data_IF_038082926975
#
_entry.id   IF_038082926975
#
_cell.length_a   1.000
_cell.length_b   1.000
_cell.length_c   1.000
_cell.angle_alpha   90.00
_cell.angle_beta   90.00
_cell.angle_gamma   90.00
#
_symmetry.space_group_name_H-M   'P 1'
#
loop_
_entity.id
_entity.type
_entity.pdbx_description
1 polymer ?
#
# COMPACT_ATOMS: atom_id res chain seq x y z
N UNK A 1 6.43 38.09 26.26
CA UNK A 1 7.73 38.04 25.66
C UNK A 1 8.20 36.84 25.07
N UNK A 2 8.02 37.01 23.27
CA UNK A 2 8.53 36.14 22.25
C UNK A 2 10.02 35.78 22.31
N UNK A 3 10.52 34.88 22.67
CA UNK A 3 12.22 34.83 22.91
C UNK A 3 12.43 33.87 21.22
N UNK A 4 12.62 34.68 20.49
CA UNK A 4 12.92 34.07 19.31
C UNK A 4 14.42 33.64 19.51
N UNK A 5 14.83 32.54 20.19
CA UNK A 5 15.97 31.73 20.11
C UNK A 5 15.71 31.16 19.32
N UNK A 6 17.27 31.26 18.08
CA UNK A 6 17.34 30.41 17.01
C UNK A 6 17.79 29.02 17.73
N UNK A 7 17.33 27.98 17.22
CA UNK A 7 17.55 26.33 17.62
C UNK A 7 18.79 26.35 17.46
N UNK A 8 19.88 25.32 17.91
CA UNK A 8 21.31 24.88 17.68
C UNK A 8 20.92 23.29 17.58
N UNK A 9 20.27 22.87 18.07
CA UNK A 9 20.02 21.30 17.69
C UNK A 9 18.15 20.80 17.97
N UNK A 10 18.16 19.73 17.07
CA UNK A 10 16.68 19.50 17.21
C UNK A 10 17.12 17.83 17.07
N UNK A 11 16.80 16.69 17.94
CA UNK A 11 16.95 15.36 17.63
C UNK A 11 15.99 14.65 18.41
N UNK A 12 16.21 13.46 17.87
CA UNK A 12 15.43 12.20 18.68
C UNK A 12 16.23 11.40 19.40
N UNK A 13 16.02 11.14 20.65
CA UNK A 13 16.25 9.85 21.36
C UNK A 13 15.47 9.20 21.59
N UNK A 14 15.85 7.52 20.81
CA UNK A 14 14.53 6.58 21.27
C UNK A 14 15.75 5.08 22.15
N UNK A 15 14.64 4.68 22.82
CA UNK A 15 15.28 3.54 23.47
C UNK A 15 14.46 2.43 23.08
N UNK A 16 14.86 0.85 23.18
CA UNK A 16 14.49 -0.53 23.63
C UNK A 16 14.82 -0.80 25.24
N UNK A 17 14.15 -2.18 25.45
CA UNK A 17 14.63 -2.71 26.62
C UNK A 17 16.47 -2.95 26.40
N UNK A 18 16.77 -2.94 25.15
CA UNK A 18 18.12 -3.91 24.99
C UNK A 18 18.97 -2.59 24.12
N UNK A 19 18.33 -1.62 23.67
CA UNK A 19 19.20 -0.47 22.99
C UNK A 19 18.73 0.74 22.79
N UNK A 20 19.43 1.61 22.55
CA UNK A 20 19.06 3.10 22.41
C UNK A 20 20.29 3.93 21.76
N UNK A 21 19.46 4.97 21.01
CA UNK A 21 20.17 5.67 20.14
C UNK A 21 19.60 7.41 20.28
N UNK A 22 20.61 8.03 19.31
CA UNK A 22 20.14 9.29 18.99
C UNK A 22 20.42 9.79 17.72
N UNK A 23 19.20 10.22 17.33
CA UNK A 23 18.93 10.63 15.14
C UNK A 23 18.93 12.41 15.28
N UNK A 24 19.62 12.94 15.03
CA UNK A 24 19.25 13.83 14.52
C UNK A 24 18.81 14.96 13.78
N UNK A 25 17.86 15.88 13.65
CA UNK A 25 16.61 16.25 12.95
C UNK A 25 17.36 17.57 12.13
N UNK A 26 16.93 17.28 11.39
CA UNK A 26 17.00 19.13 10.66
C UNK A 26 16.04 19.52 9.69
N UNK A 27 16.54 21.34 9.89
CA UNK A 27 14.80 21.50 9.33
C UNK A 27 14.61 21.44 7.80
N UNK A 28 13.30 21.30 7.77
CA UNK A 28 12.69 21.17 5.88
C UNK A 28 11.83 22.07 5.71
N UNK A 29 11.56 22.92 6.72
CA UNK A 29 10.81 24.37 6.44
C UNK A 29 11.05 24.75 7.84
N UNK A 30 10.19 26.23 7.95
CA UNK A 30 10.60 26.93 9.32
C UNK A 30 9.97 26.18 10.10
N UNK A 31 8.86 25.86 10.35
CA UNK A 31 8.16 25.43 11.27
C UNK A 31 8.24 23.45 11.23
N UNK A 32 8.85 22.66 10.38
CA UNK A 32 8.94 21.06 10.31
C UNK A 32 10.57 20.55 10.35
N UNK A 33 10.59 19.38 11.38
CA UNK A 33 11.95 19.26 11.54
C UNK A 33 11.69 17.63 11.22
N UNK A 34 12.28 16.92 10.03
CA UNK A 34 12.67 15.67 9.68
C UNK A 34 13.93 14.96 10.42
N UNK A 35 13.75 13.66 10.72
CA UNK A 35 15.20 12.99 10.92
C UNK A 35 15.55 12.45 9.77
N UNK A 36 17.15 13.01 10.09
CA UNK A 36 18.38 12.78 8.94
C UNK A 36 18.03 10.93 8.85
N UNK A 37 18.06 9.79 9.58
CA UNK A 37 17.78 8.76 9.38
C UNK A 37 16.69 8.16 10.52
N UNK A 38 16.40 6.72 9.77
CA UNK A 38 14.85 6.09 10.35
C UNK A 38 15.51 5.65 11.90
N UNK A 39 14.91 5.83 12.61
CA UNK A 39 14.44 4.76 14.01
C UNK A 39 15.30 3.15 13.42
N UNK A 40 15.90 2.33 14.11
CA UNK A 40 15.92 1.03 13.45
C UNK A 40 15.34 -0.13 13.72
N UNK A 41 15.02 -0.99 12.34
CA UNK A 41 14.31 -1.43 12.79
C UNK A 41 14.39 -2.87 13.88
N UNK A 42 13.49 -3.10 14.68
CA UNK A 42 13.30 -4.37 15.99
C UNK A 42 12.12 -5.62 15.50
N UNK A 43 12.97 -6.19 15.99
CA UNK A 43 11.69 -7.58 15.88
C UNK A 43 10.38 -7.07 16.57
N UNK A 44 9.36 -8.20 16.14
CA UNK A 44 8.48 -8.25 16.69
C UNK A 44 7.92 -8.03 18.07
N UNK A 45 7.07 -7.46 18.74
CA UNK A 45 6.80 -7.17 19.88
C UNK A 45 7.47 -6.33 20.38
N UNK A 46 8.33 -5.78 20.21
CA UNK A 46 9.57 -4.82 20.83
C UNK A 46 9.13 -3.32 20.83
N UNK A 47 8.65 -2.76 22.03
CA UNK A 47 8.27 -1.46 22.37
C UNK A 47 9.21 -0.47 22.30
N UNK A 48 9.32 0.59 21.63
CA UNK A 48 10.13 1.79 20.82
C UNK A 48 9.31 2.76 21.84
N UNK A 49 10.12 3.67 22.44
CA UNK A 49 9.93 4.48 23.09
C UNK A 49 11.04 5.84 22.48
N UNK A 50 10.71 6.88 22.64
CA UNK A 50 10.96 8.15 21.90
C UNK A 50 10.82 9.40 22.90
N UNK A 51 11.90 10.59 22.46
CA UNK A 51 11.05 11.60 22.96
C UNK A 51 11.76 12.64 21.84
N UNK A 52 11.63 14.10 21.69
CA UNK A 52 12.41 14.85 21.02
C UNK A 52 12.72 15.93 21.90
N UNK A 53 13.90 16.06 21.44
CA UNK A 53 14.90 17.05 22.39
C UNK A 53 14.90 18.89 21.23
N UNK A 54 14.94 19.87 21.55
CA UNK A 54 15.54 21.13 20.87
C UNK A 54 16.10 22.05 21.93
N UNK A 55 17.21 21.95 21.84
CA UNK A 55 18.24 23.02 22.28
C UNK A 55 18.18 24.46 21.55
N UNK A 56 18.09 25.70 22.41
CA UNK A 56 18.41 26.54 22.18
C UNK A 56 19.57 27.09 21.79
N UNK A 57 20.18 28.12 21.14
CA UNK A 57 21.60 29.17 21.14
C UNK A 57 21.94 29.59 22.23
N UNK A 58 21.17 29.64 23.45
CA UNK A 58 20.74 30.06 24.79
C UNK A 58 21.68 28.78 26.01
N UNK A 59 21.49 27.52 25.29
CA UNK A 59 21.57 26.29 25.82
C UNK A 59 20.31 25.61 26.93
N UNK A 60 19.08 26.40 26.13
CA UNK A 60 18.02 26.03 26.86
C UNK A 60 17.20 24.50 26.13
N UNK A 61 16.90 24.19 26.80
CA UNK A 61 16.78 22.26 26.55
C UNK A 61 15.29 22.61 26.79
N UNK A 62 14.51 21.47 25.64
CA UNK A 62 13.06 21.75 25.41
C UNK A 62 12.82 20.11 25.37
N UNK A 63 12.15 19.44 25.55
CA UNK A 63 11.53 18.18 25.08
C UNK A 63 10.48 17.95 25.48
N UNK A 64 9.91 16.84 24.56
CA UNK A 64 8.13 16.25 24.49
C UNK A 64 7.99 15.62 25.14
N UNK A 65 6.63 15.08 25.68
CA UNK A 65 6.39 13.70 26.36
C UNK A 65 6.85 12.70 25.60
N UNK A 66 7.11 11.74 26.71
CA UNK A 66 7.16 10.35 26.24
C UNK A 66 6.61 9.28 25.32
N UNK A 67 6.95 8.95 23.90
CA UNK A 67 5.87 8.50 23.30
C UNK A 67 6.44 7.20 23.10
N UNK A 68 5.36 6.36 22.87
CA UNK A 68 6.02 4.80 22.69
C UNK A 68 4.54 4.01 21.54
N UNK A 69 5.68 2.83 20.58
CA UNK A 69 5.02 2.51 19.92
C UNK A 69 5.38 1.38 19.95
N UNK A 70 4.62 -0.38 19.46
CA UNK A 70 5.13 -1.58 19.72
C UNK A 70 5.27 -2.10 18.29
N UNK A 71 6.48 -2.73 17.96
CA UNK A 71 6.64 -3.41 16.48
C UNK A 71 5.10 -4.32 16.70
N UNK A 72 4.23 -4.59 16.02
CA UNK A 72 3.42 -5.16 15.44
C UNK A 72 4.02 -6.75 14.87
N UNK A 73 3.67 -7.82 15.12
CA UNK A 73 3.39 -8.71 14.57
C UNK A 73 3.24 -8.83 12.95
N UNK A 74 3.93 -9.19 12.18
CA UNK A 74 2.95 -8.94 10.83
C UNK A 74 2.55 -10.49 10.71
N UNK A 75 1.56 -11.13 11.25
CA UNK A 75 1.12 -12.09 11.31
C UNK A 75 0.00 -12.07 10.58
N UNK A 76 0.05 -12.34 9.17
CA UNK A 76 -1.78 -12.21 8.72
C UNK A 76 -2.47 -14.04 9.08
N UNK A 77 -3.55 -13.63 9.56
CA UNK A 77 -4.35 -15.12 9.73
C UNK A 77 -4.47 -16.07 8.45
N UNK A 78 -4.31 -17.36 8.61
CA UNK A 78 -4.38 -18.26 7.18
C UNK A 78 -5.73 -18.73 7.35
N UNK A 79 -6.84 -18.74 7.03
CA UNK A 79 -7.99 -19.13 7.14
C UNK A 79 -7.38 -20.37 6.00
N UNK A 80 -8.03 -21.44 6.20
CA UNK A 80 -8.24 -22.55 5.05
C UNK A 80 -9.55 -22.95 4.80
N UNK A 81 -10.20 -23.15 3.86
CA UNK A 81 -11.32 -23.91 3.67
C UNK A 81 -11.02 -25.14 2.82
N UNK A 82 -12.45 -25.61 2.15
CA UNK A 82 -12.32 -26.89 1.19
C UNK A 82 -12.92 -26.12 0.16
N UNK A 83 -11.93 -26.05 -0.80
CA UNK A 83 -11.99 -26.22 -2.02
C UNK A 83 -11.77 -27.11 -3.29
N UNK A 84 -11.91 -28.77 -2.82
CA UNK A 84 -11.91 -29.66 -3.64
C UNK A 84 -12.82 -30.07 -4.37
N UNK A 85 -13.83 -29.53 -4.74
CA UNK A 85 -14.69 -29.62 -5.52
C UNK A 85 -14.67 -27.96 -6.67
N UNK A 86 -13.93 -27.63 -6.81
CA UNK A 86 -13.79 -26.12 -7.27
C UNK A 86 -14.21 -24.85 -7.00
N UNK A 87 -14.02 -24.88 -5.52
CA UNK A 87 -14.67 -23.75 -4.71
C UNK A 87 -13.44 -22.29 -4.67
N UNK A 88 -12.58 -22.95 -5.01
CA UNK A 88 -11.73 -22.00 -4.81
C UNK A 88 -11.01 -21.56 -6.26
N UNK A 89 -9.40 -20.53 -6.53
CA UNK A 89 -9.28 -20.12 -7.64
C UNK A 89 -8.66 -21.54 -8.40
N UNK A 90 -8.92 -21.25 -10.14
CA UNK A 90 -7.65 -22.45 -10.64
C UNK A 90 -6.86 -21.22 -11.77
N UNK A 91 -7.33 -19.97 -11.75
CA UNK A 91 -6.24 -18.88 -11.86
C UNK A 91 -6.74 -17.25 -11.37
N UNK A 92 -5.43 -16.73 -10.87
CA UNK A 92 -5.86 -15.48 -10.49
C UNK A 92 -4.87 -14.69 -11.25
N UNK A 93 -4.98 -13.30 -11.68
CA UNK A 93 -4.52 -12.86 -12.95
C UNK A 93 -4.44 -11.33 -12.96
N UNK A 94 -3.30 -10.61 -12.25
CA UNK A 94 -3.25 -9.36 -12.07
C UNK A 94 -2.20 -8.36 -12.58
N UNK A 95 -2.20 -7.79 -13.37
CA UNK A 95 -0.88 -7.51 -13.78
C UNK A 95 0.00 -8.33 -14.26
N UNK A 96 0.86 -8.44 -13.50
CA UNK A 96 2.64 -9.25 -13.38
C UNK A 96 2.36 -10.65 -12.89
N UNK A 97 1.21 -10.66 -11.88
CA UNK A 97 0.53 -11.90 -11.26
C UNK A 97 -0.15 -12.59 -12.36
N UNK A 98 -0.45 -13.75 -12.30
CA UNK A 98 -0.04 -14.59 -12.68
C UNK A 98 -0.45 -16.25 -12.36
N UNK A 99 -1.26 -16.34 -11.68
CA UNK A 99 -0.96 -17.93 -10.48
C UNK A 99 -2.17 -18.80 -11.46
N UNK A 100 -1.61 -19.61 -12.04
CA UNK A 100 -2.06 -21.22 -11.95
C UNK A 100 -2.51 -22.03 -10.44
N UNK A 101 -3.17 -21.95 -10.02
CA UNK A 101 -3.07 -22.85 -8.59
C UNK A 101 -3.94 -23.98 -8.50
N UNK A 102 -3.94 -24.95 -7.83
CA UNK A 102 -4.72 -26.09 -6.83
C UNK A 102 -5.74 -25.75 -5.73
N UNK A 103 -6.23 -26.63 -5.44
CA UNK A 103 -6.59 -26.76 -4.31
C UNK A 103 -6.18 -26.61 -2.98
N UNK A 104 -5.23 -25.64 -2.56
CA UNK A 104 -4.66 -25.74 -1.40
C UNK A 104 -5.31 -25.05 0.07
N UNK A 105 -6.76 -24.39 0.04
CA UNK A 105 -7.61 -23.87 0.90
C UNK A 105 -6.84 -22.91 1.41
N UNK A 106 -5.99 -22.54 2.30
CA UNK A 106 -4.91 -20.99 1.87
C UNK A 106 -3.51 -21.58 1.27
N UNK A 107 -3.22 -20.71 0.21
CA UNK A 107 -2.54 -20.71 -0.90
C UNK A 107 -1.40 -19.54 -0.32
N UNK A 108 -0.30 -19.07 0.12
CA UNK A 108 0.85 -17.98 0.08
C UNK A 108 1.33 -18.30 -1.20
N UNK A 109 1.25 -16.97 -1.93
CA UNK A 109 1.86 -17.20 -2.98
C UNK A 109 2.63 -15.19 -3.06
N UNK A 110 2.70 -14.96 -1.76
CA UNK A 110 3.39 -13.39 -1.64
C UNK A 110 4.92 -13.49 -2.41
N UNK A 111 5.14 -14.71 -3.18
CA UNK A 111 6.39 -14.41 -3.36
C UNK A 111 6.16 -14.02 -5.00
N UNK A 112 5.16 -13.58 -5.70
CA UNK A 112 4.40 -13.10 -6.91
C UNK A 112 4.24 -11.89 -6.45
N UNK A 113 4.32 -10.68 -7.09
CA UNK A 113 4.21 -9.46 -6.72
C UNK A 113 3.86 -8.81 -8.53
N UNK A 114 2.98 -7.46 -8.65
CA UNK A 114 2.92 -6.41 -9.06
C UNK A 114 2.93 -5.01 -8.78
N UNK A 115 3.11 -4.11 -9.88
CA UNK A 115 3.07 -2.82 -9.04
C UNK A 115 1.68 -1.99 -9.49
N UNK A 116 0.95 -1.22 -8.71
CA UNK A 116 -0.17 -0.79 -9.16
C UNK A 116 -0.32 0.88 -8.82
N UNK A 117 -0.41 1.40 -9.67
CA UNK A 117 -0.76 2.90 -9.07
C UNK A 117 -1.74 3.42 -8.30
N UNK A 118 -0.99 4.46 -7.58
CA UNK A 118 -2.32 5.20 -7.17
C UNK A 118 -3.47 5.58 -7.69
N UNK A 119 -4.98 5.31 -7.67
CA UNK A 119 -5.89 6.01 -8.38
C UNK A 119 -6.01 5.05 -9.68
N UNK A 120 -4.95 4.37 -10.27
CA UNK A 120 -5.17 3.52 -11.10
C UNK A 120 -6.44 2.30 -11.61
N UNK A 121 -6.76 2.01 -12.57
CA UNK A 121 -8.15 1.46 -12.75
C UNK A 121 -7.17 -0.06 -13.77
N UNK A 122 -7.74 -0.88 -12.92
CA UNK A 122 -6.71 -2.62 -13.65
C UNK A 122 -8.30 -3.79 -13.63
N UNK A 123 -7.76 -4.63 -14.36
CA UNK A 123 -8.89 -5.61 -15.01
C UNK A 123 -8.06 -6.95 -14.07
N UNK A 124 -8.68 -7.78 -13.12
CA UNK A 124 -8.63 -8.99 -12.32
C UNK A 124 -9.13 -9.90 -13.14
N UNK A 125 -8.47 -10.92 -13.43
CA UNK A 125 -9.06 -12.10 -14.33
C UNK A 125 -9.06 -13.22 -13.39
N UNK A 126 -10.23 -13.91 -13.35
CA UNK A 126 -10.09 -15.40 -12.03
C UNK A 126 -10.98 -16.22 -12.97
N UNK A 127 -10.09 -18.02 -12.49
CA UNK A 127 -10.95 -18.49 -13.32
C UNK A 127 -11.07 -19.49 -11.83
N UNK A 128 -12.63 -19.89 -11.91
CA UNK A 128 -13.02 -21.11 -10.53
C UNK A 128 -13.32 -22.58 -11.52
N UNK A 129 -13.39 -23.24 -10.58
CA UNK A 129 -13.71 -24.67 -10.73
C UNK A 129 -15.43 -25.53 -10.62
N UNK A 130 -16.06 -24.34 -9.94
CA UNK A 130 -17.24 -24.40 -9.67
C UNK A 130 -18.03 -23.09 -9.49
N UNK A 131 -19.40 -23.22 -10.26
CA UNK A 131 -19.99 -21.38 -10.07
C UNK A 131 -20.71 -21.18 -9.16
N UNK A 132 -21.34 -19.77 -9.72
CA UNK A 132 -21.68 -19.25 -8.15
C UNK A 132 -21.09 -19.30 -6.64
N UNK A 133 -19.58 -18.42 -7.16
CA UNK A 133 -18.76 -18.38 -6.54
C UNK A 133 -18.98 -16.82 -5.97
N UNK A 134 -18.64 -16.65 -5.01
CA UNK A 134 -18.07 -15.06 -4.48
C UNK A 134 -16.77 -14.67 -4.08
N UNK A 135 -16.63 -13.61 -5.06
CA UNK A 135 -15.11 -13.33 -5.10
C UNK A 135 -14.91 -11.62 -4.16
N UNK A 136 -14.14 -11.60 -3.32
CA UNK A 136 -13.77 -10.47 -2.54
C UNK A 136 -12.54 -10.82 -2.23
N UNK A 137 -11.38 -9.39 -2.58
CA UNK A 137 -10.39 -9.31 -2.47
C UNK A 137 -9.97 -7.96 -2.10
N UNK A 138 -9.11 -7.77 -1.11
CA UNK A 138 -8.45 -6.80 -0.01
C UNK A 138 -7.00 -6.27 -0.49
N UNK A 139 -6.63 -5.57 -0.03
CA UNK A 139 -5.31 -4.94 0.05
C UNK A 139 -4.93 -4.13 1.22
N UNK A 140 -3.91 -4.76 2.22
CA UNK A 140 -3.89 -3.89 4.00
C UNK A 140 -3.21 -2.72 3.58
N UNK A 141 -3.74 -1.71 2.90
CA UNK A 141 -2.67 -0.71 2.45
C UNK A 141 -1.93 0.05 3.71
N UNK A 142 -2.90 -0.22 4.87
CA UNK A 142 -2.34 0.36 6.62
C UNK A 142 -1.08 -0.67 7.09
N UNK A 143 -0.81 -1.70 6.25
CA UNK A 143 0.12 -2.25 7.19
C UNK A 143 -0.37 -3.25 8.39
N UNK A 144 -1.67 -3.10 8.89
CA UNK A 144 -1.89 -3.76 10.29
C UNK A 144 -2.51 -4.71 10.43
N UNK A 145 -2.19 -6.02 9.54
CA UNK A 145 -2.34 -6.94 9.45
C UNK A 145 -4.00 -7.61 9.50
N UNK A 146 -4.53 -6.53 9.16
CA UNK A 146 -5.90 -6.88 9.31
C UNK A 146 -6.39 -6.36 7.98
N UNK A 147 -7.59 -7.00 7.20
CA UNK A 147 -8.40 -6.69 6.45
C UNK A 147 -9.45 -5.78 6.54
N UNK A 148 -9.39 -4.32 6.45
CA UNK A 148 -11.07 -3.76 6.81
C UNK A 148 -11.99 -3.46 5.92
N UNK A 149 -12.94 -3.13 5.81
CA UNK A 149 -13.90 -2.71 5.15
C UNK A 149 -13.27 -1.31 3.83
N UNK A 150 -12.33 -0.29 4.43
CA UNK A 150 -11.73 0.57 3.48
C UNK A 150 -10.98 -0.07 2.64
N UNK A 151 -10.29 -1.32 2.90
CA UNK A 151 -9.42 -2.13 2.06
C UNK A 151 -9.83 -2.84 0.88
N UNK A 152 -11.14 -2.97 0.86
CA UNK A 152 -11.48 -3.55 -0.10
C UNK A 152 -11.82 -3.13 -1.75
N UNK A 153 -11.14 -3.85 -2.15
CA UNK A 153 -11.09 -3.85 -3.98
C UNK A 153 -11.83 -4.12 -4.80
N UNK A 154 -12.28 -5.21 -4.34
CA UNK A 154 -13.64 -6.48 -5.11
C UNK A 154 -14.21 -6.82 -3.88
N UNK A 155 -16.17 -6.45 -4.25
CA UNK A 155 -16.79 -6.88 -3.29
C UNK A 155 -17.73 -7.52 -3.53
N UNK A 156 -17.57 -9.20 -3.30
CA UNK A 156 -18.77 -9.94 -3.68
C UNK A 156 -19.10 -9.80 -4.48
N UNK A 157 -18.13 -10.14 -5.61
CA UNK A 157 -18.33 -10.56 -7.45
C UNK A 157 -18.61 -11.89 -7.84
N UNK A 158 -19.91 -11.98 -8.11
CA UNK A 158 -20.43 -13.51 -8.51
C UNK A 158 -20.51 -13.76 -9.59
N UNK A 159 -18.80 -14.70 -9.47
CA UNK A 159 -18.93 -15.89 -10.56
C UNK A 159 -20.38 -16.86 -10.57
N UNK A 160 -20.78 -16.44 -12.45
CA UNK A 160 -21.63 -17.34 -12.83
C UNK A 160 -22.48 -17.95 -12.45
N UNK A 161 -23.70 -16.61 -11.36
CA UNK A 161 -24.25 -16.60 -10.77
C UNK A 161 -25.74 -17.38 -11.08
N UNK A 162 -26.06 -18.01 -10.04
CA UNK A 162 -27.24 -19.36 -10.12
C UNK A 162 -26.49 -20.58 -11.04
N UNK A 163 -25.39 -20.68 -10.86
CA UNK A 163 -24.66 -22.19 -12.11
C UNK A 163 -24.39 -22.35 -10.39
N UNK A 164 -25.00 -23.74 -10.30
CA UNK A 164 -24.77 -24.95 -9.52
C UNK A 164 -24.35 -26.42 -9.91
N UNK A 165 -22.51 -25.97 -10.18
CA UNK A 165 -21.99 -27.33 -10.52
C UNK A 165 -20.24 -27.23 -11.31
N UNK A 166 -20.33 -27.99 -11.36
CA UNK A 166 -18.47 -27.96 -11.53
C UNK A 166 -18.51 -27.67 -13.39
N UNK A 167 -17.48 -26.80 -13.66
CA UNK A 167 -16.99 -26.31 -14.83
C UNK A 167 -15.95 -25.08 -15.14
N UNK A 168 -15.23 -24.63 -15.67
CA UNK A 168 -14.09 -23.85 -16.09
C UNK A 168 -14.71 -22.19 -16.29
N UNK A 169 -14.96 -21.32 -15.29
CA UNK A 169 -15.87 -20.48 -14.91
C UNK A 169 -14.79 -18.99 -14.99
N UNK A 170 -14.48 -18.29 -15.61
CA UNK A 170 -13.33 -17.16 -16.14
C UNK A 170 -14.11 -16.21 -15.96
N UNK A 171 -13.68 -14.99 -15.38
CA UNK A 171 -14.49 -13.65 -15.68
C UNK A 171 -13.34 -12.88 -15.58
N UNK A 172 -13.74 -11.55 -16.35
CA UNK A 172 -12.74 -10.87 -15.82
C UNK A 172 -13.69 -8.99 -14.80
N UNK A 173 -13.00 -8.91 -13.96
CA UNK A 173 -13.71 -7.55 -12.94
C UNK A 173 -12.82 -6.76 -12.55
N UNK A 174 -13.55 -5.61 -13.29
CA UNK A 174 -12.82 -3.89 -13.08
C UNK A 174 -12.48 -3.49 -11.61
N UNK A 175 -11.45 -3.00 -10.92
CA UNK A 175 -10.99 -2.65 -10.00
C UNK A 175 -10.38 -1.81 -9.64
N UNK A 176 -10.34 -0.37 -8.60
CA UNK A 176 -9.45 0.72 -8.61
C UNK A 176 -8.83 0.28 -7.45
N UNK A 177 -7.48 1.21 -7.85
CA UNK A 177 -6.57 1.58 -6.40
C UNK A 177 -7.33 3.25 -5.85
N UNK A 178 -7.13 3.38 -4.57
CA UNK A 178 -7.51 4.65 -4.10
C UNK A 178 -6.36 5.49 -4.19
N UNK A 179 -6.99 7.15 -4.79
CA UNK A 179 -5.75 7.62 -4.89
C UNK A 179 -4.73 8.15 -3.78
N UNK A 180 -5.31 7.64 -2.60
CA UNK A 180 -5.09 8.09 -1.32
C UNK A 180 -4.46 6.74 -0.82
N UNK A 181 -4.16 5.88 -1.38
CA UNK A 181 -3.14 4.38 -0.66
C UNK A 181 -2.37 4.61 -0.66
N UNK A 182 -1.79 3.65 0.68
CA UNK A 182 -0.23 4.28 0.91
C UNK A 182 0.79 3.61 -0.09
N UNK A 183 1.40 4.35 -0.34
CA UNK A 183 2.80 3.99 -0.93
C UNK A 183 3.65 2.50 -0.30
N UNK A 184 3.79 1.62 -1.16
CA UNK A 184 5.00 0.39 -0.72
C UNK A 184 4.43 -0.46 -1.11
N UNK A 185 5.11 -1.62 -0.60
CA UNK A 185 4.61 -3.17 -0.61
C UNK A 185 3.83 -3.64 0.78
N UNK A 186 2.35 -3.78 -0.17
CA UNK A 186 1.41 -4.10 0.58
C UNK A 186 1.04 -5.83 0.96
N UNK A 187 -0.08 -6.41 1.36
CA UNK A 187 -0.56 -7.76 0.92
C UNK A 187 -1.91 -7.68 0.44
N UNK A 188 -1.84 -8.55 -0.37
CA UNK A 188 -3.13 -8.43 -1.36
C UNK A 188 -4.18 -9.99 -0.39
N UNK A 189 -5.22 -9.82 -0.92
CA UNK A 189 -5.88 -10.91 -0.18
C UNK A 189 -6.89 -11.35 -0.77
N UNK A 190 -7.06 -12.51 -1.51
CA UNK A 190 -8.11 -12.80 -2.26
C UNK A 190 -8.92 -14.01 -1.40
N UNK A 191 -10.34 -14.34 -2.02
CA UNK A 191 -11.12 -15.08 -1.16
C UNK A 191 -12.25 -15.27 -1.67
N UNK A 192 -12.41 -16.88 -2.17
CA UNK A 192 -13.92 -17.22 -2.57
C UNK A 192 -14.72 -17.94 -1.81
N UNK A 193 -15.87 -18.01 -1.50
CA UNK A 193 -17.06 -18.70 -1.07
C UNK A 193 -18.08 -19.11 -1.66
N UNK A 194 -18.48 -20.25 -2.04
CA UNK A 194 -19.32 -20.98 -2.49
C UNK A 194 -21.01 -20.22 -2.08
N UNK A 195 -21.90 -19.83 -3.38
CA UNK A 195 -23.51 -19.52 -2.76
C UNK A 195 -23.71 -18.76 -1.99
N UNK A 196 -22.73 -18.19 -0.90
CA UNK A 196 -22.87 -16.73 -0.04
C UNK A 196 -22.10 -15.81 -0.54
N UNK A 197 -22.31 -14.52 0.18
CA UNK A 197 -20.61 -13.68 0.32
C UNK A 197 -19.66 -13.81 1.24
N UNK A 198 -18.90 -13.70 0.86
CA UNK A 198 -17.55 -13.90 1.50
C UNK A 198 -17.39 -13.33 3.20
N UNK A 199 -17.44 -13.43 4.05
CA UNK A 199 -17.52 -12.63 5.35
C UNK A 199 -16.75 -11.40 5.40
N UNK A 200 -16.91 -10.33 5.84
CA UNK A 200 -16.33 -8.96 6.07
C UNK A 200 -15.16 -9.55 6.85
N UNK A 201 -14.90 -10.40 7.54
CA UNK A 201 -13.33 -10.81 8.38
C UNK A 201 -12.94 -11.62 7.59
N UNK A 202 -11.49 -10.86 6.77
CA UNK A 202 -11.12 -12.06 6.17
C UNK A 202 -10.20 -13.07 6.62
N UNK A 203 -10.28 -13.26 8.14
CA UNK A 203 -9.66 -14.46 8.66
C UNK A 203 -10.83 -15.53 8.78
N UNK A 204 -12.31 -15.20 8.85
CA UNK A 204 -13.30 -16.29 8.85
C UNK A 204 -13.15 -17.43 7.98
N UNK A 205 -13.18 -18.79 8.57
CA UNK A 205 -13.55 -19.68 7.37
C UNK A 205 -14.41 -20.29 7.33
N UNK A 206 -15.54 -20.09 6.06
CA UNK A 206 -16.28 -20.89 5.21
C UNK A 206 -16.11 -22.07 4.93
N UNK A 207 -17.18 -23.22 4.67
CA UNK A 207 -17.57 -24.16 4.29
C UNK A 207 -16.50 -24.95 3.43
N UNK A 208 -16.84 -23.78 2.09
CA UNK A 208 -16.42 -24.23 0.09
C UNK A 208 -15.78 -22.53 0.39
N UNK A 209 -14.84 -22.71 -0.47
CA UNK A 209 -13.76 -21.83 -1.03
C UNK A 209 -12.41 -22.02 -0.49
N UNK A 210 -11.34 -20.74 -0.62
CA UNK A 210 -10.12 -20.84 -0.97
C UNK A 210 -9.51 -19.16 -0.53
N UNK A 211 -8.46 -19.22 0.30
CA UNK A 211 -8.07 -17.76 0.73
C UNK A 211 -6.54 -18.15 -0.04
N UNK A 212 -6.26 -17.33 -1.11
CA UNK A 212 -4.77 -16.55 -1.79
C UNK A 212 -4.64 -15.39 -1.11
N UNK A 213 -2.97 -15.51 -0.98
CA UNK A 213 -2.07 -13.99 -0.70
C UNK A 213 -1.29 -13.03 -1.61
N UNK A 214 -1.41 -12.68 -2.20
CA UNK A 214 -0.33 -11.88 -2.97
C UNK A 214 0.23 -10.34 -2.60
N UNK A 215 1.65 -10.27 -3.11
CA UNK A 215 2.18 -9.23 -2.94
C UNK A 215 1.73 -7.89 -3.71
N UNK A 216 1.89 -6.61 -3.15
CA UNK A 216 1.04 -5.73 -4.70
C UNK A 216 2.26 -4.44 -3.92
N UNK A 217 2.56 -3.89 -4.80
CA UNK A 217 4.10 -2.94 -4.78
C UNK A 217 3.07 -1.39 -4.91
N UNK A 218 2.11 -0.84 -4.15
CA UNK A 218 1.60 1.03 -4.71
C UNK A 218 2.28 1.76 -4.73
N UNK A 219 2.51 2.02 -6.22
CA UNK A 219 3.43 3.34 -6.77
C UNK A 219 2.43 4.79 -6.89
N UNK A 220 3.15 5.55 -7.05
CA UNK A 220 2.46 7.42 -7.25
C UNK A 220 1.98 7.36 -8.66
N UNK A 221 0.85 7.39 -8.74
CA UNK A 221 0.41 7.92 -9.92
C UNK A 221 1.23 8.04 -10.86
N UNK A 222 1.87 7.38 -11.83
CA UNK A 222 2.59 8.14 -13.37
C UNK A 222 1.95 8.90 -13.42
N UNK A 223 2.25 10.78 -13.57
CA UNK A 223 1.78 11.45 -14.40
C UNK A 223 2.47 11.42 -15.81
N UNK A 224 1.65 10.41 -16.18
CA UNK A 224 1.78 10.23 -17.61
C UNK A 224 1.88 11.44 -18.64
N UNK A 225 2.89 11.57 -18.57
CA UNK A 225 2.98 12.32 -20.25
C UNK A 225 2.35 11.55 -21.03
N UNK A 226 1.02 12.25 -21.17
CA UNK A 226 0.18 12.03 -22.40
C UNK A 226 1.14 11.92 -23.81
N UNK A 227 2.14 10.97 -24.75
CA UNK A 227 3.11 11.56 -25.28
C UNK A 227 1.37 12.01 -26.18
N UNK A 228 0.97 12.71 -26.01
CA UNK A 228 0.34 13.40 -27.12
C UNK A 228 1.66 14.21 -28.00
N UNK A 229 1.70 13.15 -29.19
CA UNK A 229 2.70 13.98 -30.41
C UNK A 229 2.85 15.09 -30.89
N UNK A 230 3.19 15.94 -29.58
CA UNK A 230 3.74 17.03 -29.77
C UNK A 230 5.19 17.26 -30.99
N UNK A 231 5.07 17.61 -31.87
CA UNK A 231 6.14 18.20 -32.45
C UNK A 231 7.11 18.74 -31.89
N UNK A 232 7.14 19.40 -30.76
CA UNK A 232 7.87 20.17 -29.94
C UNK A 232 8.27 19.10 -28.74
N UNK A 233 9.54 18.98 -28.51
CA UNK A 233 10.38 18.94 -27.30
C UNK A 233 10.69 19.80 -26.18
N UNK A 234 9.90 20.19 -25.11
CA UNK A 234 10.01 21.53 -24.54
C UNK A 234 11.62 21.26 -23.74
N UNK A 235 12.05 22.42 -24.03
CA UNK A 235 13.35 22.85 -23.12
C UNK A 235 13.17 22.89 -21.42
N UNK A 236 13.34 21.73 -21.07
CA UNK A 236 13.51 22.16 -19.27
C UNK A 236 14.85 22.57 -18.60
N UNK A 237 15.25 23.68 -18.35
CA UNK A 237 16.29 24.21 -17.41
C UNK A 237 15.85 24.71 -16.04
N UNK A 238 17.64 24.81 -15.31
CA UNK A 238 18.40 24.15 -15.09
C UNK A 238 17.65 22.52 -14.75
N UNK A 239 18.29 21.51 -15.26
CA UNK A 239 18.13 20.63 -14.78
C UNK A 239 19.51 19.57 -14.68
N UNK A 240 20.10 19.10 -13.48
CA UNK A 240 18.88 19.25 -12.02
C UNK A 240 19.08 21.00 -11.87
N UNK A 241 17.56 20.84 -10.83
CA UNK A 241 17.21 22.10 -10.42
C UNK A 241 17.25 22.04 -8.84
N UNK A 242 17.57 22.87 -8.44
CA UNK A 242 17.79 23.26 -7.23
C UNK A 242 16.89 24.69 -6.68
N UNK A 243 15.79 24.67 -7.44
CA UNK A 243 15.08 26.11 -7.31
C UNK A 243 13.76 26.23 -8.45
N UNK A 244 13.81 27.85 -9.22
CA UNK A 244 12.72 27.85 -10.19
C UNK A 244 13.48 27.13 -11.19
N UNK A 245 12.09 26.47 -12.45
CA UNK A 245 12.78 25.57 -13.59
C UNK A 245 11.85 26.55 -14.52
N UNK A 246 12.67 26.87 -15.90
CA UNK A 246 11.73 27.34 -16.55
C UNK A 246 11.49 26.15 -18.08
N UNK A 247 10.46 26.76 -18.68
CA UNK A 247 9.83 25.69 -19.48
C UNK A 247 9.79 26.44 -20.90
N UNK A 248 10.61 26.92 -22.12
CA UNK A 248 10.49 27.03 -22.76
C UNK A 248 9.80 26.30 -23.73
N UNK A 249 8.56 27.08 -24.66
CA UNK A 249 7.92 26.35 -25.51
C UNK A 249 7.68 27.50 -26.49
N UNK A 250 8.38 26.77 -27.78
CA UNK A 250 8.74 27.21 -29.10
C UNK A 250 7.18 28.09 -29.53
N UNK A 251 6.06 27.27 -29.33
CA UNK A 251 4.42 27.82 -30.06
C UNK A 251 3.89 28.50 -28.62
N UNK A 252 3.56 29.48 -28.83
CA UNK A 252 2.14 30.18 -28.15
C UNK A 252 0.72 29.15 -28.20
N UNK A 253 0.92 28.38 -26.29
CA UNK A 253 -0.54 28.05 -26.23
C UNK A 253 -1.15 28.69 -25.55
N UNK A 254 -2.51 29.49 -25.50
CA UNK A 254 -3.31 29.75 -24.82
C UNK A 254 -3.42 29.51 -23.33
N UNK A 255 -3.52 28.16 -22.99
CA UNK A 255 -3.64 27.49 -22.26
C UNK A 255 -2.80 25.99 -21.51
N UNK A 256 -1.90 26.92 -20.75
CA UNK A 256 -1.01 25.35 -20.27
C UNK A 256 -0.83 25.53 -19.08
N UNK A 257 -1.38 24.20 -18.10
CA UNK A 257 -1.51 24.38 -17.04
C UNK A 257 -0.26 23.25 -16.50
N UNK A 258 0.55 23.51 -15.57
CA UNK A 258 1.63 23.09 -14.91
C UNK A 258 1.15 21.92 -13.51
N UNK A 259 1.08 20.73 -13.63
CA UNK A 259 1.14 20.32 -11.78
C UNK A 259 1.79 19.80 -11.14
N UNK A 260 2.50 20.33 -10.28
CA UNK A 260 3.68 19.88 -9.67
C UNK A 260 3.18 19.70 -8.40
N UNK A 261 3.55 18.56 -8.31
CA UNK A 261 3.37 17.86 -6.98
C UNK A 261 4.55 17.11 -5.79
#
# INVERSE_FOLDING_TARGET
IQYDDELTSVYVEWSTETSSGIIPMVNNNEDSWVTETHIPNFEHGTKVFFKVFAESYGGLLSETYRFMYKIKENIFCTPSMNCSYGDGFQLFQLEDINNESECEGYGDFTDLSTELDQGGDYTLTVTTGYGDQYIKVWIDFNDDTEFSENEVIVNNYIIEPGMNGTGEFTETIELSIPEDANLGQHILRAKTNWAGNVPANACEETTYGETEDYSVIITSASLGLIENNFPITPIIYPNPTSGRIYIDLINNYDNLTLILS
#
